data_IF_638072923320
#
_entry.id   IF_638072923320
#
_cell.length_a   1.000
_cell.length_b   1.000
_cell.length_c   1.000
_cell.angle_alpha   90.00
_cell.angle_beta   90.00
_cell.angle_gamma   90.00
#
_symmetry.space_group_name_H-M   'P 1'
#
loop_
_entity.id
_entity.type
_entity.pdbx_description
1 polymer ?
#
# COMPACT_ATOMS: atom_id res chain seq x y z
N UNK A 1 23.52 -9.16 -1.32
CA UNK A 1 22.39 -8.33 -1.70
C UNK A 1 21.39 -9.26 -1.17
N UNK A 2 20.07 -9.07 -0.73
CA UNK A 2 19.05 -9.60 -0.11
C UNK A 2 17.58 -9.21 -1.18
N UNK A 3 17.03 -10.33 -1.77
CA UNK A 3 15.25 -9.88 -2.09
C UNK A 3 14.13 -10.33 -1.85
N UNK A 4 13.58 -9.58 -1.75
CA UNK A 4 11.91 -10.39 -0.94
C UNK A 4 10.76 -10.24 -1.92
N UNK A 5 10.28 -10.69 -2.69
CA UNK A 5 8.83 -10.57 -3.40
C UNK A 5 7.95 -11.23 -2.89
N UNK A 6 6.94 -10.78 -2.68
CA UNK A 6 5.33 -11.17 -2.46
C UNK A 6 4.56 -10.70 -3.56
N UNK A 7 3.64 -11.93 -3.65
CA UNK A 7 2.46 -12.24 -4.31
C UNK A 7 1.14 -12.50 -3.84
N UNK A 8 -0.06 -11.53 -3.96
CA UNK A 8 -1.22 -11.48 -3.08
C UNK A 8 -2.35 -11.76 -3.87
N UNK A 9 -3.48 -12.45 -3.23
CA UNK A 9 -4.55 -12.19 -4.02
C UNK A 9 -5.43 -12.30 -3.05
N UNK A 10 -6.79 -11.10 -3.36
CA UNK A 10 -7.73 -11.15 -2.43
C UNK A 10 -9.00 -10.94 -3.36
N UNK A 11 -10.34 -11.60 -2.81
CA UNK A 11 -11.26 -11.42 -2.87
C UNK A 11 -12.47 -11.40 -2.14
N UNK A 12 -13.36 -10.42 -2.17
CA UNK A 12 -14.18 -9.71 -1.39
C UNK A 12 -15.81 -10.20 -2.01
N UNK A 13 -16.64 -11.13 -1.43
CA UNK A 13 -17.82 -11.35 -2.34
C UNK A 13 -18.80 -10.49 -1.06
N UNK A 14 -19.22 -9.76 -1.72
CA UNK A 14 -20.60 -9.23 -1.47
C UNK A 14 -21.86 -9.42 -1.91
N UNK A 15 -23.16 -8.92 -1.64
CA UNK A 15 -24.31 -9.12 -2.22
C UNK A 15 -24.56 -8.67 -3.59
N UNK A 16 -23.83 -7.30 -4.05
CA UNK A 16 -23.82 -6.81 -4.98
C UNK A 16 -22.76 -7.66 -5.89
N UNK A 17 -21.85 -7.97 -5.77
CA UNK A 17 -20.76 -8.47 -6.57
C UNK A 17 -19.27 -9.02 -5.92
N UNK A 18 -18.78 -9.47 -7.07
CA UNK A 18 -17.62 -9.86 -6.06
C UNK A 18 -16.57 -8.61 -6.56
N UNK A 19 -15.53 -8.26 -5.74
CA UNK A 19 -14.28 -7.79 -5.73
C UNK A 19 -13.06 -8.49 -5.70
N UNK A 20 -12.06 -8.17 -6.78
CA UNK A 20 -10.69 -9.02 -6.45
C UNK A 20 -9.86 -7.82 -6.64
N UNK A 21 -8.82 -8.37 -5.81
CA UNK A 21 -7.56 -7.43 -6.01
C UNK A 21 -6.21 -8.20 -5.75
N UNK A 22 -5.36 -7.81 -6.68
CA UNK A 22 -4.18 -8.61 -7.22
C UNK A 22 -2.92 -7.36 -6.29
N UNK A 23 -1.75 -8.06 -5.68
CA UNK A 23 -0.85 -7.31 -5.39
C UNK A 23 0.66 -8.10 -5.45
N UNK A 24 1.58 -7.39 -6.52
CA UNK A 24 2.84 -7.96 -6.39
C UNK A 24 3.78 -6.82 -6.23
N UNK A 25 4.94 -7.28 -5.42
CA UNK A 25 5.75 -6.00 -4.91
C UNK A 25 6.99 -6.93 -4.61
N UNK A 26 8.22 -6.47 -5.47
CA UNK A 26 9.40 -7.24 -5.12
C UNK A 26 10.39 -5.55 -4.10
N UNK A 27 11.51 -6.32 -3.44
CA UNK A 27 12.27 -5.35 -2.82
C UNK A 27 13.65 -6.03 -2.64
N UNK A 28 14.98 -4.92 -3.37
CA UNK A 28 15.92 -5.10 -3.28
C UNK A 28 16.86 -4.64 -3.11
N UNK A 29 17.76 -5.13 -1.75
CA UNK A 29 18.91 -4.26 -0.54
C UNK A 29 20.02 -4.95 -0.90
N UNK A 30 20.65 -3.55 -1.54
CA UNK A 30 22.06 -3.81 -1.21
C UNK A 30 22.76 -2.85 -0.05
N UNK A 31 23.95 -3.24 0.17
CA UNK A 31 24.26 -2.14 1.35
C UNK A 31 23.95 -1.58 2.47
N UNK A 32 23.61 -0.22 2.11
CA UNK A 32 22.74 0.20 2.93
C UNK A 32 21.51 1.20 2.22
N UNK A 33 21.38 0.54 0.50
CA UNK A 33 20.33 1.17 0.15
C UNK A 33 19.17 0.00 0.44
N UNK A 34 18.06 -0.03 -0.43
CA UNK A 34 16.66 -0.65 -1.18
C UNK A 34 16.11 0.19 -2.18
N UNK A 35 15.80 -0.51 -3.19
CA UNK A 35 14.81 -0.09 -4.14
C UNK A 35 13.79 -1.17 -4.24
N UNK A 36 12.15 -0.56 -4.45
CA UNK A 36 11.37 -1.29 -4.42
C UNK A 36 10.49 -1.19 -5.44
N UNK A 37 9.43 -2.41 -5.96
CA UNK A 37 8.55 -2.19 -6.89
C UNK A 37 7.24 -2.87 -6.68
N UNK A 38 5.87 -2.28 -6.84
CA UNK A 38 4.89 -2.42 -6.11
C UNK A 38 3.77 -2.30 -7.13
N UNK A 39 3.25 -3.59 -7.71
CA UNK A 39 1.82 -3.42 -8.59
C UNK A 39 0.37 -3.79 -7.94
N UNK A 40 -0.04 -2.49 -7.92
CA UNK A 40 -2.22 -3.22 -7.31
C UNK A 40 -2.69 -3.06 -8.92
N UNK A 41 -3.30 -4.29 -8.76
CA UNK A 41 -4.81 -4.24 -9.50
C UNK A 41 -5.86 -4.33 -8.98
N UNK A 42 -6.97 -3.39 -8.07
CA UNK A 42 -8.04 -3.69 -7.31
C UNK A 42 -9.36 -3.09 -8.02
N UNK A 43 -10.38 -4.00 -7.58
CA UNK A 43 -11.68 -3.73 -8.25
C UNK A 43 -12.16 -3.01 -7.30
N UNK A 44 -13.24 -1.83 -7.34
CA UNK A 44 -13.48 -0.79 -6.39
C UNK A 44 -14.73 -0.34 -6.84
N UNK A 45 -15.81 -0.38 -6.36
CA UNK A 45 -17.14 0.13 -6.38
C UNK A 45 -16.97 1.82 -6.57
N UNK A 46 -17.03 2.20 -7.89
CA UNK A 46 -17.08 3.45 -8.70
C UNK A 46 -17.53 4.74 -7.35
N UNK A 47 -19.02 4.07 -6.81
CA UNK A 47 -19.75 4.66 -6.36
C UNK A 47 -19.36 5.69 -4.90
N UNK A 48 -18.45 4.99 -4.21
CA UNK A 48 -17.89 5.29 -3.11
C UNK A 48 -16.73 6.35 -3.18
N UNK A 49 -16.23 6.15 -4.58
CA UNK A 49 -14.88 6.99 -5.14
C UNK A 49 -15.71 8.15 -5.65
N UNK A 50 -16.33 8.21 -6.25
CA UNK A 50 -17.22 9.18 -6.49
C UNK A 50 -18.08 10.30 -5.42
N UNK A 51 -18.05 9.99 -4.50
CA UNK A 51 -18.79 10.41 -3.19
C UNK A 51 -17.52 11.30 -2.28
N UNK A 52 -16.87 10.26 -2.58
CA UNK A 52 -15.28 11.32 -1.17
C UNK A 52 -15.02 12.56 -1.61
N UNK A 53 -15.45 13.38 -2.90
CA UNK A 53 -15.11 14.48 -3.26
C UNK A 53 -16.16 15.44 -3.04
N UNK A 54 -17.29 15.12 -1.93
CA UNK A 54 -18.86 15.73 -2.37
C UNK A 54 -19.17 15.85 -0.59
N UNK A 55 -18.15 15.05 0.05
CA UNK A 55 -18.16 15.09 1.90
C UNK A 55 -17.78 16.07 2.24
N UNK A 56 -16.93 17.10 1.63
CA UNK A 56 -16.68 18.33 1.75
C UNK A 56 -17.51 19.66 1.95
N UNK A 57 -18.66 19.09 1.13
CA UNK A 57 -19.91 20.32 0.49
C UNK A 57 -20.83 20.31 1.69
N UNK A 58 -21.25 20.21 2.62
CA UNK A 58 -22.09 20.05 3.68
C UNK A 58 -23.70 20.05 2.99
N UNK A 59 -24.00 19.00 2.53
CA UNK A 59 -25.28 18.81 1.84
C UNK A 59 -25.84 17.29 2.23
N UNK A 60 -26.33 17.13 3.14
CA UNK A 60 -26.67 15.75 3.87
C UNK A 60 -27.89 15.50 3.44
N UNK A 61 -28.87 16.33 2.81
CA UNK A 61 -30.26 15.77 1.78
C UNK A 61 -29.60 15.18 0.38
N UNK A 62 -28.61 15.87 -0.33
CA UNK A 62 -27.96 15.16 -1.30
C UNK A 62 -27.29 13.88 -1.15
N UNK A 63 -27.00 13.17 -0.01
CA UNK A 63 -26.10 11.89 0.10
C UNK A 63 -27.33 10.81 -0.11
N UNK A 64 -28.20 11.18 0.59
CA UNK A 64 -29.08 10.27 0.68
C UNK A 64 -29.98 9.60 -0.78
N UNK A 65 -30.17 10.97 -1.39
CA UNK A 65 -30.89 10.46 -2.95
C UNK A 65 -29.97 9.79 -3.81
N UNK A 66 -28.63 10.29 -3.37
CA UNK A 66 -27.55 9.33 -4.73
C UNK A 66 -27.19 7.93 -4.06
N UNK A 67 -27.16 7.88 -2.80
CA UNK A 67 -26.64 6.17 -1.89
C UNK A 67 -27.56 4.81 -3.05
N UNK A 68 -28.88 5.46 -3.44
CA UNK A 68 -30.00 4.73 -3.57
C UNK A 68 -29.98 4.44 -5.09
N UNK A 69 -29.26 5.25 -5.98
CA UNK A 69 -29.05 5.04 -7.60
C UNK A 69 -27.84 4.61 -7.95
N UNK A 70 -27.25 4.54 -7.11
CA UNK A 70 -25.47 3.74 -7.34
C UNK A 70 -25.90 2.15 -7.46
N UNK A 71 -26.33 1.89 -8.22
CA UNK A 71 -26.14 0.26 -8.94
C UNK A 71 -24.64 0.26 -8.45
N UNK A 72 -23.36 0.03 -7.87
CA UNK A 72 -22.04 -0.19 -7.93
C UNK A 72 -21.22 -0.78 -9.44
N UNK A 73 -21.31 0.60 -9.96
CA UNK A 73 -20.44 0.00 -11.25
C UNK A 73 -19.00 -0.77 -10.61
N UNK A 74 -18.23 -2.00 -10.81
CA UNK A 74 -17.52 -2.31 -10.23
C UNK A 74 -16.53 -1.88 -11.27
N UNK A 75 -15.22 -1.10 -11.20
CA UNK A 75 -14.12 -0.65 -12.16
C UNK A 75 -12.75 -1.11 -11.51
N UNK A 76 -11.95 -1.31 -11.94
CA UNK A 76 -10.43 -1.90 -12.22
C UNK A 76 -9.69 -0.36 -11.55
N UNK A 77 -8.95 -0.28 -10.72
CA UNK A 77 -8.30 0.90 -10.33
C UNK A 77 -6.42 0.04 -10.48
N UNK A 78 -5.58 0.56 -11.29
CA UNK A 78 -4.20 0.05 -11.49
C UNK A 78 -3.79 0.89 -11.05
N UNK A 79 -2.24 0.73 -9.98
CA UNK A 79 -1.25 1.56 -9.56
C UNK A 79 0.18 0.88 -9.37
N UNK A 80 1.25 1.31 -10.16
CA UNK A 80 2.31 1.18 -10.20
C UNK A 80 3.29 2.17 -9.92
N UNK A 81 3.67 1.57 -8.36
CA UNK A 81 4.85 2.47 -7.21
C UNK A 81 6.22 1.90 -7.71
N UNK A 82 7.05 3.00 -7.62
CA UNK A 82 8.64 2.53 -7.72
C UNK A 82 9.32 3.70 -6.71
N UNK A 83 10.25 2.83 -5.77
CA UNK A 83 10.49 3.89 -4.59
C UNK A 83 11.96 3.36 -4.76
N UNK A 84 12.56 3.75 -3.55
CA UNK A 84 13.85 3.78 -2.83
C UNK A 84 14.07 3.85 -1.56
N UNK A 85 15.08 3.58 -0.50
CA UNK A 85 15.27 4.09 0.73
C UNK A 85 16.70 3.99 0.81
N UNK A 86 17.18 4.50 1.30
CA UNK A 86 18.83 4.45 2.08
C UNK A 86 18.54 4.54 3.52
N UNK A 87 19.71 3.95 4.51
CA UNK A 87 20.00 3.50 5.89
C UNK A 87 20.84 4.78 6.50
N UNK A 88 20.46 5.69 6.74
CA UNK A 88 21.63 7.48 6.92
C UNK A 88 22.48 7.05 7.94
N UNK A 89 21.87 5.96 9.33
CA UNK A 89 22.59 6.06 10.46
C UNK A 89 22.07 4.98 11.11
N UNK A 90 22.94 4.39 11.89
CA UNK A 90 22.55 3.20 12.93
C UNK A 90 22.78 3.55 14.51
N UNK A 91 22.32 4.95 15.18
CA UNK A 91 22.75 5.08 16.70
C UNK A 91 22.02 3.96 17.48
N UNK A 92 23.38 2.98 17.84
CA UNK A 92 23.07 2.32 19.02
C UNK A 92 21.95 1.39 18.87
N UNK A 93 22.70 0.90 17.56
CA UNK A 93 21.71 -0.56 16.73
C UNK A 93 20.63 -0.17 15.87
N UNK A 94 19.72 1.25 15.88
CA UNK A 94 18.65 1.04 15.28
C UNK A 94 18.84 1.80 14.13
N UNK A 95 18.43 1.54 13.07
CA UNK A 95 18.36 1.80 11.53
C UNK A 95 17.71 3.16 10.93
N UNK A 96 18.13 4.17 11.20
CA UNK A 96 17.65 4.99 10.74
C UNK A 96 17.79 5.77 9.33
N UNK A 97 16.69 5.57 8.43
CA UNK A 97 16.41 5.99 6.61
C UNK A 97 15.69 7.22 6.35
N UNK A 98 15.63 6.96 5.11
CA UNK A 98 15.10 8.22 4.73
C UNK A 98 15.19 7.51 2.69
N UNK A 99 13.50 7.34 2.57
CA UNK A 99 13.20 6.78 0.92
C UNK A 99 12.37 8.04 0.54
N UNK A 100 12.19 7.75 -0.93
CA UNK A 100 10.91 8.41 -1.57
C UNK A 100 10.08 7.07 -2.79
N UNK A 101 9.03 7.73 -3.06
CA UNK A 101 8.75 6.96 -3.67
C UNK A 101 7.38 7.52 -4.95
N UNK A 102 7.19 7.26 -6.10
CA UNK A 102 6.46 7.73 -7.13
C UNK A 102 5.38 6.53 -6.98
N UNK A 103 4.16 6.96 -7.71
CA UNK A 103 2.97 6.09 -7.51
C UNK A 103 2.31 6.55 -8.63
N UNK A 104 2.12 5.86 -9.84
CA UNK A 104 1.15 6.42 -11.30
C UNK A 104 0.23 5.03 -11.08
N UNK A 105 -1.10 5.98 -11.57
CA UNK A 105 -2.49 5.34 -11.44
C UNK A 105 -2.87 5.25 -12.45
N UNK A 106 -4.07 3.96 -13.62
CA UNK A 106 -4.38 4.11 -13.98
C UNK A 106 -6.07 4.01 -13.95
N UNK A 107 -6.80 4.62 -13.95
CA UNK A 107 -8.35 4.80 -13.27
C UNK A 107 -9.17 4.55 -14.69
N UNK A 108 -10.09 3.96 -14.44
CA UNK A 108 -11.37 3.91 -14.91
C UNK A 108 -11.93 5.37 -15.84
N UNK A 109 -12.25 5.25 -16.77
CA UNK A 109 -13.10 6.12 -17.64
C UNK A 109 -13.90 7.05 -17.05
N UNK A 110 -14.72 6.51 -16.50
CA UNK A 110 -15.62 7.21 -15.45
C UNK A 110 -15.36 7.62 -14.23
N UNK A 111 -13.76 7.71 -13.70
CA UNK A 111 -13.32 8.17 -12.81
C UNK A 111 -12.54 9.68 -13.26
N UNK A 112 -12.26 9.93 -14.63
CA UNK A 112 -11.13 10.56 -15.19
C UNK A 112 -11.52 12.14 -15.08
N UNK A 113 -13.05 12.12 -15.22
CA UNK A 113 -13.47 13.51 -14.32
C UNK A 113 -13.00 14.46 -13.63
N UNK A 114 -12.57 13.44 -12.77
CA UNK A 114 -12.46 13.70 -11.01
C UNK A 114 -10.97 13.75 -10.54
N UNK A 115 -10.15 12.90 -11.33
CA UNK A 115 -9.08 12.01 -10.58
C UNK A 115 -7.80 12.50 -11.52
N UNK A 116 -8.33 12.67 -12.96
CA UNK A 116 -7.79 12.97 -14.14
C UNK A 116 -7.86 11.53 -15.25
N UNK A 117 -6.90 11.61 -16.09
CA UNK A 117 -6.58 9.96 -16.86
C UNK A 117 -5.44 9.33 -16.13
N UNK A 118 -4.50 9.72 -15.63
CA UNK A 118 -3.40 9.14 -15.18
C UNK A 118 -2.46 10.13 -13.79
N UNK A 119 -3.29 9.90 -13.07
CA UNK A 119 -2.89 10.93 -11.88
C UNK A 119 -1.55 10.02 -11.15
N UNK A 120 -0.24 10.98 -10.91
CA UNK A 120 0.73 10.71 -9.95
C UNK A 120 0.76 10.97 -8.58
N UNK A 121 1.19 10.55 -7.66
CA UNK A 121 1.56 10.65 -6.71
C UNK A 121 3.26 10.51 -6.48
N UNK A 122 3.56 11.00 -5.20
CA UNK A 122 4.83 10.88 -4.85
C UNK A 122 4.92 11.13 -3.53
N UNK A 123 5.75 10.06 -2.63
CA UNK A 123 5.84 10.44 -0.98
C UNK A 123 7.60 10.46 -0.81
N UNK A 124 7.67 11.05 0.52
CA UNK A 124 8.95 11.16 0.78
C UNK A 124 8.64 10.75 2.62
N UNK A 125 9.73 9.91 3.26
CA UNK A 125 9.53 9.35 4.00
C UNK A 125 10.66 9.04 5.12
N UNK A 126 10.41 9.02 6.26
CA UNK A 126 11.49 8.75 7.39
C UNK A 126 11.45 7.61 7.29
N UNK A 127 12.49 6.35 7.84
CA UNK A 127 12.15 4.98 8.58
C UNK A 127 13.08 4.81 9.91
N UNK A 128 12.29 4.64 10.76
CA UNK A 128 13.61 4.47 11.69
C UNK A 128 12.69 2.75 12.35
N UNK A 129 14.02 1.76 12.41
CA UNK A 129 13.73 0.05 12.86
C UNK A 129 14.93 -0.26 13.98
N UNK A 130 14.13 -0.66 14.82
CA UNK A 130 14.71 -1.21 15.99
C UNK A 130 15.31 -2.00 15.38
N UNK A 131 16.91 -2.15 16.31
CA UNK A 131 17.90 -3.06 16.37
C UNK A 131 17.04 -4.88 16.30
N UNK A 132 17.46 -5.51 15.48
CA UNK A 132 16.88 -6.82 15.58
C UNK A 132 17.40 -7.42 16.91
N UNK A 133 15.65 -8.18 17.70
CA UNK A 133 15.67 -8.50 18.80
C UNK A 133 17.10 -9.86 18.73
N UNK A 134 17.70 -9.60 20.14
CA UNK A 134 19.15 -10.78 20.46
C UNK A 134 18.57 -12.21 20.11
N UNK A 135 18.02 -13.14 19.15
CA UNK A 135 17.55 -14.29 19.22
C UNK A 135 18.40 -15.44 20.16
N UNK A 136 19.26 -14.65 20.99
CA UNK A 136 20.31 -15.74 21.10
C UNK A 136 20.29 -15.87 22.77
N UNK A 137 19.08 -14.73 23.67
CA UNK A 137 19.01 -15.45 25.18
C UNK A 137 18.26 -16.66 25.20
N UNK A 138 17.75 -17.34 24.09
CA UNK A 138 16.80 -18.79 24.46
C UNK A 138 17.61 -19.90 24.14
N UNK A 139 19.10 -19.66 23.52
CA UNK A 139 19.69 -21.35 23.13
C UNK A 139 20.75 -20.95 24.49
N UNK A 140 21.17 -19.65 25.40
CA UNK A 140 21.70 -19.96 26.21
C UNK A 140 21.73 -20.65 27.89
N UNK A 141 20.17 -20.22 27.80
CA UNK A 141 19.04 -20.33 29.12
C UNK A 141 18.92 -22.18 28.76
N UNK A 142 18.75 -22.86 27.51
CA UNK A 142 18.72 -23.90 27.62
C UNK A 142 19.93 -25.39 27.58
N UNK A 143 20.52 -24.63 27.50
CA UNK A 143 22.40 -25.17 27.67
C UNK A 143 22.30 -25.69 28.98
N UNK A 144 22.31 -24.35 29.82
CA UNK A 144 22.41 -24.37 31.08
C UNK A 144 21.38 -25.86 32.41
N UNK A 145 20.71 -26.10 31.50
CA UNK A 145 19.54 -26.92 32.49
C UNK A 145 19.49 -28.40 31.85
N UNK A 146 20.79 -29.16 30.76
CA UNK A 146 20.65 -30.45 30.56
C UNK A 146 22.60 -30.75 30.91
N UNK A 147 22.82 -30.68 31.79
CA UNK A 147 24.11 -30.97 32.34
C UNK A 147 23.53 -31.47 33.82
#
# INVERSE_FOLDING_TARGET
MQTATTAAYGRNAKLDGDYNALLLESTHRFGSNAIYGRFEAAQVETGVLRFGSHLFRGNTKAFRAHVSDSSGEIAAVNALTVGGARTLARPSGWDVGAGADVTFYKVPTILQPTHGERPVSFHVFLRVRPPAPMGRMVDVVMSRIGG
#
